data_IF_212658611086
#
_entry.id   IF_212658611086
#
_cell.length_a   1.000
_cell.length_b   1.000
_cell.length_c   1.000
_cell.angle_alpha   90.00
_cell.angle_beta   90.00
_cell.angle_gamma   90.00
#
_symmetry.space_group_name_H-M   'P 1'
#
loop_
_entity.id
_entity.type
_entity.pdbx_description
1 polymer ?
#
# COMPACT_ATOMS: atom_id res chain seq x y z
N UNK A 1 18.80 -8.82 7.20
CA UNK A 1 18.19 -8.98 6.81
C UNK A 1 17.67 -8.96 5.71
N UNK A 2 17.79 -10.38 4.85
CA UNK A 2 17.27 -10.33 3.33
C UNK A 2 15.72 -10.97 3.48
N UNK A 3 14.71 -10.12 2.72
CA UNK A 3 13.58 -10.94 2.78
C UNK A 3 13.97 -11.28 1.55
N UNK A 4 13.42 -12.85 1.14
CA UNK A 4 13.53 -13.11 -0.37
C UNK A 4 12.81 -12.86 -1.76
N UNK A 5 11.76 -11.72 -0.65
CA UNK A 5 10.79 -11.35 -1.52
C UNK A 5 11.13 -9.64 -2.14
N UNK A 6 10.35 -9.01 -3.03
CA UNK A 6 11.08 -7.45 -3.57
C UNK A 6 11.91 -7.66 -4.23
N UNK A 7 12.91 -9.04 -4.82
CA UNK A 7 14.07 -8.84 -5.12
C UNK A 7 13.45 -7.44 -6.95
N UNK A 8 12.49 -7.83 -7.56
CA UNK A 8 12.25 -7.00 -8.68
C UNK A 8 11.95 -5.75 -8.50
N UNK A 9 11.40 -5.23 -7.24
CA UNK A 9 11.18 -4.20 -7.22
C UNK A 9 12.24 -3.23 -6.40
N UNK A 10 13.02 -4.12 -5.77
CA UNK A 10 14.54 -3.51 -5.14
C UNK A 10 15.40 -2.99 -6.63
N UNK A 11 15.29 -3.97 -7.48
CA UNK A 11 16.29 -3.32 -8.43
C UNK A 11 15.56 -2.76 -9.12
N UNK A 12 14.45 -2.56 -9.16
CA UNK A 12 13.72 -1.52 -10.19
C UNK A 12 13.94 0.09 -9.31
N UNK A 13 13.64 0.37 -7.94
CA UNK A 13 14.28 1.36 -7.18
C UNK A 13 15.13 1.81 -7.10
N UNK A 14 16.15 0.83 -6.65
CA UNK A 14 17.18 1.32 -6.49
C UNK A 14 18.36 1.17 -7.41
N UNK A 15 18.02 0.58 -8.68
CA UNK A 15 19.68 0.15 -9.35
C UNK A 15 18.55 1.39 -11.13
N UNK A 16 17.52 1.45 -11.01
CA UNK A 16 16.81 1.82 -12.64
C UNK A 16 15.87 3.06 -11.45
N UNK A 17 15.02 3.16 -10.95
CA UNK A 17 14.46 4.72 -10.71
C UNK A 17 14.84 5.99 -10.33
N UNK A 18 15.60 5.48 -8.86
CA UNK A 18 16.29 6.44 -8.29
C UNK A 18 17.45 6.97 -9.25
N UNK A 19 18.19 6.06 -9.61
CA UNK A 19 20.07 6.64 -10.86
C UNK A 19 19.54 7.15 -11.81
N UNK A 20 18.28 6.61 -12.83
CA UNK A 20 18.41 7.22 -13.75
C UNK A 20 17.50 7.95 -14.12
N UNK A 21 16.11 8.28 -13.78
CA UNK A 21 15.45 8.90 -13.40
C UNK A 21 15.34 10.46 -12.85
N UNK A 22 15.59 9.78 -11.42
CA UNK A 22 15.09 11.04 -10.67
C UNK A 22 16.45 11.81 -10.03
N UNK A 23 17.55 10.88 -10.26
CA UNK A 23 18.91 11.60 -9.81
C UNK A 23 19.52 12.30 -11.52
N UNK A 24 19.62 10.95 -12.41
CA UNK A 24 20.15 11.79 -13.45
C UNK A 24 19.34 12.37 -14.27
N UNK A 25 18.25 12.21 -14.78
CA UNK A 25 17.51 12.82 -15.80
C UNK A 25 15.98 14.09 -14.72
N UNK A 26 16.45 14.19 -13.17
CA UNK A 26 16.02 14.96 -12.70
C UNK A 26 14.39 14.77 -12.76
N UNK A 27 13.69 13.65 -13.13
CA UNK A 27 12.42 13.54 -13.17
C UNK A 27 11.29 13.64 -11.83
N UNK A 28 9.80 14.55 -11.65
CA UNK A 28 9.35 14.51 -10.40
C UNK A 28 8.91 13.39 -10.37
N UNK A 29 9.04 12.60 -9.26
CA UNK A 29 8.56 11.73 -8.84
C UNK A 29 7.04 12.07 -8.18
N UNK A 30 5.74 11.85 -8.70
CA UNK A 30 4.65 12.07 -7.71
C UNK A 30 3.93 11.07 -7.21
N UNK A 31 4.49 9.79 -6.84
CA UNK A 31 4.24 8.69 -6.36
C UNK A 31 3.72 7.31 -7.20
N UNK A 32 3.93 6.22 -6.58
CA UNK A 32 3.70 5.03 -7.41
C UNK A 32 2.20 4.11 -6.92
N UNK A 33 1.44 3.83 -7.94
CA UNK A 33 0.20 2.54 -7.28
C UNK A 33 0.60 0.97 -7.80
N UNK A 34 1.01 0.48 -7.43
CA UNK A 34 1.18 -0.86 -6.77
C UNK A 34 0.00 -1.91 -6.91
N UNK A 35 -0.13 -2.48 -7.97
CA UNK A 35 -1.49 -3.24 -7.85
C UNK A 35 -0.80 -4.59 -7.70
N UNK A 36 -1.54 -5.47 -6.77
CA UNK A 36 -0.58 -6.93 -6.69
C UNK A 36 -1.85 -7.72 -5.81
N UNK A 37 -1.65 -9.14 -6.18
CA UNK A 37 -3.11 -10.20 -5.72
C UNK A 37 -4.43 -9.83 -5.89
N UNK A 38 -4.59 -8.86 -7.22
CA UNK A 38 -6.06 -8.44 -7.83
C UNK A 38 -6.91 -9.18 -7.99
N UNK A 39 -8.23 -9.30 -8.36
CA UNK A 39 -9.11 -9.94 -9.14
C UNK A 39 -9.68 -11.21 -8.48
N UNK A 40 -9.84 -10.89 -6.86
CA UNK A 40 -10.07 -11.88 -6.37
C UNK A 40 -12.06 -11.68 -5.60
N UNK A 41 -12.22 -10.99 -6.26
CA UNK A 41 -14.14 -10.72 -5.92
C UNK A 41 -14.56 -11.59 -5.21
N UNK A 42 -14.92 -11.65 -3.90
CA UNK A 42 -15.56 -12.81 -3.11
C UNK A 42 -16.82 -11.94 -2.27
N UNK A 43 -18.46 -12.74 -2.81
CA UNK A 43 -19.41 -11.96 -2.01
C UNK A 43 -19.60 -12.36 -1.35
N UNK A 44 -19.05 -13.80 -0.82
CA UNK A 44 -19.43 -15.03 0.40
C UNK A 44 -19.59 -14.52 1.05
N UNK A 45 -20.50 -14.49 2.33
CA UNK A 45 -19.79 -14.38 4.00
C UNK A 45 -18.96 -15.23 4.16
N UNK A 46 -17.76 -14.45 4.96
CA UNK A 46 -16.74 -15.28 6.20
C UNK A 46 -15.81 -15.45 4.72
N UNK A 47 -15.62 -14.74 3.43
CA UNK A 47 -14.83 -15.09 2.36
C UNK A 47 -13.41 -14.54 2.80
N UNK A 48 -13.39 -13.77 3.95
CA UNK A 48 -12.32 -12.80 4.28
C UNK A 48 -11.96 -13.11 5.46
N UNK A 49 -10.68 -12.96 6.34
CA UNK A 49 -10.05 -12.57 7.22
C UNK A 49 -10.05 -11.29 7.35
N UNK A 50 -9.92 -10.69 8.66
CA UNK A 50 -9.14 -9.49 9.01
C UNK A 50 -7.96 -9.32 9.91
N UNK A 51 -6.92 -9.20 9.41
CA UNK A 51 -5.44 -8.98 10.54
C UNK A 51 -5.64 -8.41 11.79
N UNK A 52 -4.87 -8.80 12.69
CA UNK A 52 -5.41 -7.80 13.86
C UNK A 52 -4.57 -6.42 14.13
N UNK A 53 -3.18 -6.33 13.35
CA UNK A 53 -2.68 -5.17 12.79
C UNK A 53 -3.68 -4.40 11.62
N UNK A 54 -4.54 -4.78 11.01
CA UNK A 54 -5.53 -4.09 10.40
C UNK A 54 -6.52 -3.66 11.00
N UNK A 55 -7.05 -4.21 12.07
CA UNK A 55 -7.84 -4.08 13.25
C UNK A 55 -7.28 -2.92 14.01
N UNK A 56 -5.96 -3.03 14.22
CA UNK A 56 -5.03 -1.47 15.06
C UNK A 56 -4.87 -0.63 14.29
N UNK A 57 -4.72 -0.84 12.62
CA UNK A 57 -4.19 0.46 12.41
C UNK A 57 -5.80 1.03 11.65
N UNK A 58 -6.39 0.61 11.06
CA UNK A 58 -7.74 0.98 10.65
C UNK A 58 -8.96 0.68 11.42
N UNK A 59 -9.25 0.71 12.12
CA UNK A 59 -10.68 0.41 13.00
C UNK A 59 -11.73 0.33 12.88
N UNK A 60 -12.20 2.09 11.96
CA UNK A 60 -13.25 1.92 11.48
C UNK A 60 -13.58 0.63 10.12
N UNK A 61 -12.41 0.74 9.05
CA UNK A 61 -12.60 -0.08 8.58
C UNK A 61 -12.53 -1.57 8.63
N UNK A 62 -11.72 -2.20 9.48
CA UNK A 62 -12.31 -2.89 9.96
C UNK A 62 -13.84 -3.58 10.22
N UNK A 63 -13.91 -2.43 10.98
CA UNK A 63 -15.68 -2.26 11.10
C UNK A 63 -16.75 -2.61 10.16
N UNK A 64 -16.24 -1.51 9.42
CA UNK A 64 -17.04 -1.70 8.66
C UNK A 64 -17.01 -3.03 7.59
N UNK A 65 -16.21 -4.05 7.19
CA UNK A 65 -15.88 -5.13 6.54
C UNK A 65 -16.58 -6.21 7.66
N UNK A 66 -16.35 -5.78 8.80
CA UNK A 66 -16.98 -7.09 9.81
C UNK A 66 -18.57 -6.54 9.46
N UNK A 67 -18.82 -5.16 9.54
CA UNK A 67 -20.81 -5.17 9.44
C UNK A 67 -21.39 -5.82 8.22
N UNK A 68 -20.29 -6.02 6.88
CA UNK A 68 -20.60 -6.29 5.75
C UNK A 68 -20.93 -7.93 5.98
N UNK A 69 -20.67 -8.41 7.10
CA UNK A 69 -19.98 -10.18 7.38
C UNK A 69 -18.84 -10.50 7.01
N UNK A 70 -17.84 -10.25 6.80
CA UNK A 70 -16.42 -9.96 6.37
C UNK A 70 -16.29 -10.93 5.14
N UNK A 71 -17.14 -10.26 3.98
CA UNK A 71 -16.57 -10.25 2.73
C UNK A 71 -15.53 -9.57 2.12
N UNK A 72 -15.00 -10.53 0.90
CA UNK A 72 -13.41 -9.82 -0.03
C UNK A 72 -14.27 -9.35 -0.99
N UNK A 73 -15.40 -8.63 -0.96
CA UNK A 73 -16.04 -7.49 -2.16
C UNK A 73 -15.56 -5.81 -1.99
N UNK A 74 -14.10 -5.84 -1.83
CA UNK A 74 -14.24 -4.65 -2.21
C UNK A 74 -12.49 -4.79 -2.30
N UNK A 75 -12.28 -3.44 -2.84
CA UNK A 75 -10.45 -3.30 -3.06
C UNK A 75 -9.67 -2.47 -2.21
N UNK A 76 -9.14 -2.80 -1.31
CA UNK A 76 -8.29 -2.24 -0.32
C UNK A 76 -7.16 -1.45 -1.51
N UNK A 77 -7.15 -0.56 -0.74
CA UNK A 77 -5.72 0.54 -0.72
C UNK A 77 -4.64 0.72 0.55
N UNK A 78 -3.79 -0.06 0.85
CA UNK A 78 -2.71 0.67 1.78
C UNK A 78 -2.18 1.92 1.63
N UNK A 79 -1.69 2.54 2.53
CA UNK A 79 -1.13 3.50 2.74
C UNK A 79 -0.19 4.59 3.92
N UNK A 80 0.93 4.51 3.73
CA UNK A 80 1.57 5.28 5.40
C UNK A 80 0.40 6.73 5.61
N UNK A 81 0.27 6.38 6.80
CA UNK A 81 -0.78 8.04 6.99
C UNK A 81 0.12 8.76 6.86
N UNK A 82 -0.32 10.33 6.43
CA UNK A 82 0.10 11.41 6.25
C UNK A 82 1.14 11.74 5.29
N UNK A 83 2.17 10.76 4.83
CA UNK A 83 3.22 10.60 4.32
C UNK A 83 2.39 10.60 2.70
N UNK A 84 1.45 9.09 2.60
CA UNK A 84 1.30 8.97 1.42
C UNK A 84 -0.35 9.71 0.82
N UNK A 85 -0.68 10.45 1.46
CA UNK A 85 -1.88 11.10 1.46
C UNK A 85 -2.24 12.04 0.08
N UNK A 86 -1.78 12.85 -0.33
CA UNK A 86 -1.66 13.02 -1.82
C UNK A 86 -2.03 12.01 -2.33
N UNK A 87 -1.34 10.91 -2.61
CA UNK A 87 -1.47 9.46 -3.67
C UNK A 87 -3.38 9.08 -3.29
N UNK A 88 -3.68 8.96 -2.63
CA UNK A 88 -4.49 8.34 -1.51
C UNK A 88 -5.59 9.32 -2.02
N UNK A 89 -5.49 10.20 -1.85
CA UNK A 89 -6.96 11.13 -1.91
C UNK A 89 -7.57 11.08 -3.26
N UNK A 90 -6.10 11.08 -4.02
CA UNK A 90 -6.44 11.79 -5.47
C UNK A 90 -6.83 10.51 -5.99
N UNK A 91 -6.28 8.96 -6.17
CA UNK A 91 -6.97 7.96 -5.74
C UNK A 91 -8.22 7.75 -5.66
N UNK A 92 -8.42 7.66 -4.53
CA UNK A 92 -9.91 7.70 -3.86
C UNK A 92 -11.44 8.87 -4.66
N UNK A 93 -10.42 9.77 -4.93
CA UNK A 93 -11.74 10.76 -5.62
C UNK A 93 -11.66 10.06 -6.96
N UNK A 94 -10.83 10.08 -7.90
CA UNK A 94 -10.62 9.68 -9.03
C UNK A 94 -11.83 8.07 -8.75
N UNK A 95 -11.86 7.18 -8.12
CA UNK A 95 -12.79 6.28 -7.92
C UNK A 95 -13.65 5.80 -7.58
N UNK A 96 -14.33 7.43 -6.68
CA UNK A 96 -15.94 7.84 -6.10
C UNK A 96 -16.44 8.32 -7.95
N UNK A 97 -15.72 8.98 -8.19
CA UNK A 97 -16.03 9.88 -9.53
C UNK A 97 -16.20 8.79 -11.07
N UNK A 98 -16.06 7.12 -10.61
CA UNK A 98 -16.23 6.60 -11.81
C UNK A 98 -17.81 6.42 -12.31
N UNK A 99 -18.02 6.48 -13.52
CA UNK A 99 -20.09 6.47 -13.92
C UNK A 99 -20.63 5.61 -13.94
N UNK A 100 -19.87 4.26 -13.36
CA UNK A 100 -20.44 3.19 -12.62
C UNK A 100 -19.91 2.29 -11.72
N UNK A 101 -19.72 3.12 -10.39
CA UNK A 101 -19.22 2.14 -9.40
C UNK A 101 -19.89 1.04 -9.21
N UNK A 102 -18.80 -0.12 -9.11
CA UNK A 102 -19.09 -1.62 -9.26
C UNK A 102 -18.71 -2.17 -8.07
N UNK A 103 -17.41 -1.96 -7.66
CA UNK A 103 -16.70 -2.44 -6.52
C UNK A 103 -16.04 -1.04 -5.22
N UNK A 104 -16.55 -1.49 -4.06
CA UNK A 104 -15.79 -0.49 -3.00
C UNK A 104 -14.46 -0.20 -2.72
N UNK A 105 -13.96 0.82 -2.37
CA UNK A 105 -12.75 0.51 -2.12
C UNK A 105 -12.67 0.97 -0.56
N UNK A 106 -11.78 0.24 0.15
CA UNK A 106 -11.63 0.72 1.71
C UNK A 106 -9.72 1.05 1.50
N UNK A 107 -9.60 2.72 1.78
CA UNK A 107 -8.76 3.13 2.20
C UNK A 107 -8.04 2.85 3.60
N UNK A 108 -6.55 1.48 3.95
CA UNK A 108 -6.35 1.43 4.83
C UNK A 108 -4.54 2.42 5.27
N UNK A 109 -5.23 3.60 5.98
CA UNK A 109 -4.19 4.07 6.60
C UNK A 109 -3.21 3.70 7.76
N UNK A 110 -2.05 2.91 7.56
CA UNK A 110 -0.90 2.54 8.23
C UNK A 110 -0.25 3.28 8.89
N UNK A 111 -0.60 3.48 10.71
CA UNK A 111 0.69 4.35 11.16
C UNK A 111 2.00 4.10 11.40
N UNK A 112 2.73 4.09 9.66
CA UNK A 112 4.33 4.17 9.67
C UNK A 112 4.63 5.42 9.47
N UNK A 113 6.20 5.71 9.88
CA UNK A 113 6.63 6.68 9.27
C UNK A 113 7.26 6.42 8.08
N UNK A 114 8.18 7.66 8.03
CA UNK A 114 8.69 7.76 6.95
C UNK A 114 10.29 6.93 7.02
N UNK A 115 10.85 6.74 8.11
CA UNK A 115 12.09 5.76 8.69
C UNK A 115 11.87 4.91 9.05
N UNK A 116 12.10 3.42 8.56
CA UNK A 116 11.63 1.91 9.10
C UNK A 116 12.11 1.83 10.83
N UNK A 117 11.64 2.17 11.53
CA UNK A 117 12.00 2.09 13.13
C UNK A 117 11.47 0.70 13.69
N UNK A 118 12.33 -0.10 13.92
CA UNK A 118 12.45 -1.59 13.99
C UNK A 118 11.17 -2.38 14.81
N UNK A 119 11.04 -1.70 15.95
CA UNK A 119 9.89 -2.36 16.91
C UNK A 119 8.43 -1.57 15.85
N UNK A 120 8.23 -1.13 15.13
CA UNK A 120 7.07 -0.53 14.57
C UNK A 120 7.13 -1.17 13.20
N UNK A 121 7.96 -1.93 12.44
CA UNK A 121 7.99 -3.01 11.54
C UNK A 121 7.39 -4.58 11.90
N UNK A 122 8.03 -4.49 13.05
CA UNK A 122 7.71 -6.34 13.36
C UNK A 122 5.99 -6.76 13.83
N UNK A 123 5.38 -5.02 14.60
CA UNK A 123 3.95 -4.91 14.65
C UNK A 123 3.04 -4.70 13.50
N UNK A 124 3.61 -4.55 12.21
CA UNK A 124 2.60 -4.24 11.15
C UNK A 124 3.56 -4.85 9.79
N UNK A 125 3.68 -6.12 10.16
CA UNK A 125 3.97 -7.40 8.91
C UNK A 125 3.25 -7.22 7.94
N UNK A 126 1.79 -7.58 8.35
CA UNK A 126 1.02 -7.70 6.69
C UNK A 126 1.03 -6.69 5.91
N UNK A 127 1.47 -5.12 6.16
CA UNK A 127 1.21 -4.24 5.51
C UNK A 127 3.05 -4.18 4.93
N UNK A 128 3.83 -4.99 4.95
CA UNK A 128 4.81 -4.77 4.29
C UNK A 128 5.83 -5.90 3.70
N UNK A 129 4.42 -6.59 3.23
CA UNK A 129 4.34 -8.11 2.14
C UNK A 129 4.65 -7.80 0.79
N UNK A 130 4.86 -6.75 0.18
CA UNK A 130 3.92 -6.08 -0.99
C UNK A 130 5.21 -5.23 -1.36
N UNK A 131 5.12 -5.07 -3.03
CA UNK A 131 6.68 -3.87 -3.50
C UNK A 131 6.55 -2.70 -3.56
N UNK A 132 5.60 -2.05 -2.58
CA UNK A 132 5.10 -1.09 -2.45
C UNK A 132 6.36 -0.90 -1.13
N UNK A 133 6.54 -1.56 -0.53
CA UNK A 133 7.81 -1.30 0.58
C UNK A 133 8.86 -0.97 0.21
N UNK A 134 9.62 -1.20 -1.05
CA UNK A 134 10.43 -0.52 -1.63
C UNK A 134 10.76 0.51 -2.23
N UNK A 135 9.66 1.36 -2.53
CA UNK A 135 9.42 2.86 -2.61
C UNK A 135 9.49 2.85 -1.12
N UNK A 136 8.74 2.84 0.08
CA UNK A 136 8.34 3.53 1.36
C UNK A 136 10.07 3.43 2.23
N UNK A 137 10.90 2.18 1.98
CA UNK A 137 12.06 2.25 2.95
C UNK A 137 13.67 1.57 2.14
N UNK A 138 13.26 1.86 0.74
CA UNK A 138 14.61 1.97 0.09
C UNK A 138 16.19 2.58 0.79
N UNK A 139 17.48 1.74 0.31
CA UNK A 139 18.43 1.94 1.22
C UNK A 139 19.61 3.31 0.38
N UNK A 140 18.96 3.74 -0.91
CA UNK A 140 19.63 4.02 -1.92
C UNK A 140 20.26 4.98 -1.36
N UNK A 141 22.31 5.43 -1.58
CA UNK A 141 22.82 6.46 -0.55
C UNK A 141 22.92 7.32 -1.02
N UNK A 142 22.57 7.97 -2.28
CA UNK A 142 22.41 8.96 -2.70
C UNK A 142 21.09 9.85 -3.07
N UNK A 143 19.73 9.06 -2.33
CA UNK A 143 19.03 9.35 -2.47
C UNK A 143 17.94 8.81 -0.97
N UNK A 144 18.04 9.83 -0.54
CA UNK A 144 17.42 9.14 1.24
C UNK A 144 16.21 9.41 1.79
N UNK A 145 15.16 10.54 1.05
CA UNK A 145 14.11 10.92 0.80
C UNK A 145 12.78 9.78 0.70
N UNK A 146 12.24 9.08 1.46
CA UNK A 146 11.21 7.84 1.09
C UNK A 146 10.34 8.45 -0.29
N UNK A 147 10.27 7.45 -0.84
CA UNK A 147 8.89 7.40 -2.23
C UNK A 147 7.90 7.16 -2.09
N UNK A 148 6.76 7.95 -2.82
CA UNK A 148 4.83 7.82 -1.90
C UNK A 148 4.86 6.74 -2.71
N UNK A 149 3.52 6.03 -2.27
CA UNK A 149 3.32 4.42 -3.33
C UNK A 149 2.51 4.18 -2.25
N UNK A 150 1.46 3.62 -3.30
CA UNK A 150 -0.07 2.92 -2.59
C UNK A 150 -0.22 1.76 -2.97
N UNK A 151 -0.39 0.59 -2.24
CA UNK A 151 -0.82 -0.86 -2.52
C UNK A 151 -2.12 -1.12 -3.00
N UNK A 152 -2.44 -1.53 -3.98
CA UNK A 152 -4.13 -2.09 -4.16
C UNK A 152 -3.91 -3.13 -4.42
N UNK A 153 -4.76 -3.75 -3.48
CA UNK A 153 -5.03 -5.39 -3.21
C UNK A 153 -6.13 -5.82 -2.68
N UNK A 154 -6.62 -6.88 -3.32
CA UNK A 154 -7.76 -7.81 -2.42
C UNK A 154 -6.95 -8.31 -1.39
N UNK A 155 -7.55 -7.94 -0.34
CA UNK A 155 -7.10 -8.26 0.82
C UNK A 155 -7.10 -9.55 0.98
N UNK A 156 -6.30 -10.30 0.82
CA UNK A 156 -6.65 -12.00 1.19
C UNK A 156 -6.93 -12.23 3.14
#
# INVERSE_FOLDING_TARGET
MYFQGCVGSYYFVHDFLIPSELLRDSSKFQGAIILDTILHYNNSRHSQDIPKDFQSASPDVAYAIAADGYRGNFLASMSRWQLDSRLTLAFARAWDQQERPRYRLHSLSIPLGAQPLTVSLATHLNFLRSDHVMFWYHSHPSYKSSLSAILLTDTG
#
